data_IF_682416428192
#
_entry.id   IF_682416428192
#
_cell.length_a   1.000
_cell.length_b   1.000
_cell.length_c   1.000
_cell.angle_alpha   90.00
_cell.angle_beta   90.00
_cell.angle_gamma   90.00
#
_symmetry.space_group_name_H-M   'P 1'
#
loop_
_entity.id
_entity.type
_entity.pdbx_description
1 polymer ?
#
# COMPACT_ATOMS: atom_id res chain seq x y z
N UNK A 1 -8.84 0.01 13.98
CA UNK A 1 -8.28 0.67 15.47
C UNK A 1 -7.38 1.18 14.08
N UNK A 2 -7.44 3.04 14.48
CA UNK A 2 -6.69 4.30 13.97
C UNK A 2 -5.25 4.40 15.06
N UNK A 3 -4.03 4.36 15.12
CA UNK A 3 -2.88 4.80 15.86
C UNK A 3 -2.18 5.85 15.03
N UNK A 4 -2.05 7.15 15.92
CA UNK A 4 -0.92 7.76 14.98
C UNK A 4 0.20 8.15 16.31
N UNK A 5 1.54 7.53 15.41
CA UNK A 5 3.08 7.10 15.98
C UNK A 5 3.96 8.07 16.58
N UNK A 6 3.16 9.06 16.29
CA UNK A 6 3.46 10.70 17.12
C UNK A 6 3.40 10.41 18.51
N UNK A 7 2.75 9.73 18.83
CA UNK A 7 2.14 9.49 20.17
C UNK A 7 2.96 8.96 20.99
N UNK A 8 4.25 8.06 20.05
CA UNK A 8 5.11 7.76 20.79
C UNK A 8 6.48 8.22 20.64
N UNK A 9 6.52 8.21 19.09
CA UNK A 9 7.80 8.95 18.52
C UNK A 9 8.39 10.60 18.78
N UNK A 10 7.52 11.41 19.18
CA UNK A 10 7.57 12.59 19.55
C UNK A 10 7.96 13.09 20.81
N UNK A 11 7.63 12.08 21.74
CA UNK A 11 8.13 11.69 22.88
C UNK A 11 9.80 11.21 23.03
N UNK A 12 10.23 10.94 21.93
CA UNK A 12 11.77 10.34 21.94
C UNK A 12 12.48 11.27 22.50
N UNK A 13 13.50 10.69 23.14
CA UNK A 13 14.78 11.80 23.26
C UNK A 13 15.97 10.65 22.40
N UNK A 14 16.34 11.53 21.41
CA UNK A 14 17.22 11.23 20.33
C UNK A 14 18.24 10.18 21.07
N UNK A 15 19.41 10.70 21.86
CA UNK A 15 20.34 10.19 22.56
C UNK A 15 19.61 8.71 22.78
N UNK A 16 18.88 8.80 23.93
CA UNK A 16 18.39 7.31 24.60
C UNK A 16 17.92 7.04 22.93
N UNK A 17 17.11 7.09 22.53
CA UNK A 17 16.79 6.40 21.21
C UNK A 17 18.49 5.65 20.66
N UNK A 18 19.21 6.42 20.32
CA UNK A 18 20.48 5.89 19.63
C UNK A 18 20.70 4.84 20.95
N UNK A 19 20.75 4.71 21.74
CA UNK A 19 21.35 4.00 22.78
C UNK A 19 20.73 2.61 23.22
N UNK A 20 19.34 2.85 23.14
CA UNK A 20 18.61 1.76 23.31
C UNK A 20 17.80 0.85 22.31
N UNK A 21 17.74 1.53 21.29
CA UNK A 21 17.27 0.76 19.73
C UNK A 21 18.41 0.77 19.19
N UNK A 22 19.40 2.43 18.83
CA UNK A 22 19.96 1.96 17.62
C UNK A 22 20.91 1.24 17.37
N UNK A 23 21.33 1.01 19.07
CA UNK A 23 22.36 -0.44 19.01
C UNK A 23 21.94 -1.88 18.74
N UNK A 24 20.83 -2.05 18.16
CA UNK A 24 20.11 -3.13 18.00
C UNK A 24 20.27 -3.56 16.11
N UNK A 25 20.54 -2.31 15.63
CA UNK A 25 20.91 -2.03 14.18
C UNK A 25 22.46 -2.06 13.47
N UNK A 26 22.61 -2.83 12.73
CA UNK A 26 23.87 -2.54 12.19
C UNK A 26 23.99 -2.18 10.47
N UNK A 27 24.78 -0.98 10.65
CA UNK A 27 25.05 -0.59 9.13
C UNK A 27 24.99 -1.67 7.79
N UNK A 28 26.02 -2.55 8.22
CA UNK A 28 26.36 -3.71 7.69
C UNK A 28 25.01 -4.19 6.98
N UNK A 29 23.85 -4.26 7.79
CA UNK A 29 22.94 -4.88 7.77
C UNK A 29 21.86 -4.09 6.83
N UNK A 30 21.61 -2.66 6.86
CA UNK A 30 20.73 -2.17 6.95
C UNK A 30 21.17 -1.50 5.11
N UNK A 31 22.27 -1.55 4.78
CA UNK A 31 22.74 -1.88 3.50
C UNK A 31 22.65 -2.29 2.72
N UNK A 32 22.26 -3.70 2.98
CA UNK A 32 21.74 -5.55 2.23
C UNK A 32 20.40 -5.00 1.78
N UNK A 33 19.42 -4.32 2.32
CA UNK A 33 18.16 -4.00 1.61
C UNK A 33 17.95 -3.19 0.55
N UNK A 34 17.16 -3.98 -0.12
CA UNK A 34 16.85 -3.38 -1.47
C UNK A 34 16.16 -2.55 -1.75
N UNK A 35 15.69 -1.37 -0.88
CA UNK A 35 15.35 0.20 -0.65
C UNK A 35 16.47 0.70 -0.80
N UNK A 36 17.57 0.53 0.00
CA UNK A 36 19.21 1.04 0.34
C UNK A 36 20.12 0.80 -0.99
N UNK A 37 20.14 -0.70 -1.03
CA UNK A 37 21.40 -1.21 -1.71
C UNK A 37 20.96 -0.62 -3.53
N UNK A 38 19.81 -0.58 -3.68
CA UNK A 38 19.35 -0.05 -5.28
C UNK A 38 19.10 1.36 -5.54
N UNK A 39 19.70 1.83 -4.84
CA UNK A 39 19.49 3.63 -4.96
C UNK A 39 21.44 4.01 -4.59
N UNK A 40 21.82 2.93 -3.87
CA UNK A 40 23.30 3.38 -3.95
C UNK A 40 23.87 2.99 -5.31
N UNK A 41 23.39 2.10 -5.87
CA UNK A 41 23.98 1.41 -7.25
C UNK A 41 23.63 2.31 -8.05
N UNK A 42 22.55 3.03 -8.10
CA UNK A 42 22.06 3.78 -8.72
C UNK A 42 22.60 5.17 -8.48
N UNK A 43 23.53 5.32 -7.69
CA UNK A 43 23.74 6.86 -7.49
C UNK A 43 22.97 8.04 -6.94
N UNK A 44 22.04 7.40 -6.50
CA UNK A 44 20.84 8.10 -5.98
C UNK A 44 21.36 8.51 -4.41
N UNK A 45 20.77 10.12 -4.44
CA UNK A 45 21.07 10.49 -3.08
C UNK A 45 19.75 9.82 -1.74
N UNK A 46 20.39 8.99 -1.04
CA UNK A 46 20.12 8.70 0.04
C UNK A 46 20.28 9.62 1.25
N UNK A 47 18.96 10.40 2.05
CA UNK A 47 19.48 11.18 3.64
C UNK A 47 19.31 10.38 4.11
N UNK A 48 19.85 11.18 5.42
CA UNK A 48 20.21 10.38 7.03
C UNK A 48 18.86 9.73 7.42
N UNK A 49 17.70 10.72 7.65
CA UNK A 49 16.41 10.42 7.76
C UNK A 49 15.67 9.47 6.90
N UNK A 50 15.82 9.44 5.97
CA UNK A 50 15.54 8.18 4.89
C UNK A 50 15.75 6.47 5.44
N UNK A 51 17.40 6.76 5.35
CA UNK A 51 18.25 5.78 6.11
C UNK A 51 17.73 5.27 7.07
N UNK A 52 17.29 6.02 8.15
CA UNK A 52 16.87 5.92 9.46
C UNK A 52 15.05 5.45 9.21
N UNK A 53 14.34 5.61 8.42
CA UNK A 53 12.80 5.12 8.61
C UNK A 53 13.26 3.81 8.55
N UNK A 54 13.99 3.04 7.91
CA UNK A 54 13.43 1.48 8.74
C UNK A 54 13.72 1.54 10.21
N UNK A 55 14.37 1.99 10.87
CA UNK A 55 14.45 2.19 12.44
C UNK A 55 13.20 2.56 13.29
N UNK A 56 12.90 3.67 12.69
CA UNK A 56 11.63 4.19 13.19
C UNK A 56 10.47 3.29 12.71
N UNK A 57 10.02 2.91 11.85
CA UNK A 57 9.08 2.12 11.43
C UNK A 57 9.16 0.30 12.24
N UNK A 58 10.13 0.19 12.35
CA UNK A 58 10.67 -1.31 13.39
C UNK A 58 10.30 -0.99 14.74
N UNK A 59 10.41 0.67 15.15
CA UNK A 59 9.97 0.88 16.53
C UNK A 59 8.99 1.02 16.82
N UNK A 60 7.90 1.55 15.45
CA UNK A 60 6.47 1.18 15.56
C UNK A 60 6.03 0.37 15.99
N UNK A 61 6.61 -0.66 15.06
CA UNK A 61 6.16 -2.15 15.46
C UNK A 61 6.12 -2.93 16.73
N UNK A 62 7.38 -2.43 17.38
CA UNK A 62 7.53 -2.60 18.85
C UNK A 62 6.79 -2.21 19.42
N UNK A 63 6.54 -0.60 19.93
CA UNK A 63 5.57 0.06 20.03
C UNK A 63 3.99 -0.81 20.15
N UNK A 64 3.32 -1.05 19.24
CA UNK A 64 2.50 -1.52 18.59
C UNK A 64 2.46 -3.10 19.01
N UNK A 65 3.37 -4.08 19.21
CA UNK A 65 3.45 -5.08 19.92
C UNK A 65 3.13 -4.89 21.20
N UNK A 66 4.04 -4.31 21.97
CA UNK A 66 4.40 -4.06 23.35
C UNK A 66 2.82 -3.09 23.97
N UNK A 67 1.93 -2.28 23.10
CA UNK A 67 0.97 -1.56 24.05
C UNK A 67 -0.89 -1.99 23.51
N UNK A 68 -0.63 -2.50 22.22
CA UNK A 68 -1.54 -3.43 21.15
C UNK A 68 -1.97 -5.07 21.21
N UNK A 69 -0.85 -5.58 21.42
CA UNK A 69 -0.29 -6.89 21.29
C UNK A 69 -0.75 -7.25 19.86
N UNK A 70 0.15 -6.35 19.23
CA UNK A 70 0.38 -6.82 17.58
C UNK A 70 1.44 -7.60 17.07
N UNK A 71 0.76 -8.61 16.35
CA UNK A 71 1.31 -9.46 16.48
C UNK A 71 2.39 -10.05 15.15
N UNK A 72 1.81 -9.44 14.29
CA UNK A 72 2.03 -9.37 12.65
C UNK A 72 1.64 -7.67 11.88
N UNK A 73 2.86 -7.55 11.39
CA UNK A 73 3.18 -6.25 10.03
C UNK A 73 2.63 -7.27 8.77
N UNK A 74 1.92 -6.29 7.76
CA UNK A 74 1.54 -6.63 6.37
C UNK A 74 2.17 -5.09 5.68
N UNK A 75 2.93 -5.43 4.70
CA UNK A 75 3.06 -4.41 3.74
C UNK A 75 3.26 -4.97 2.03
N UNK A 76 3.72 -3.77 1.80
CA UNK A 76 3.91 -4.62 0.11
C UNK A 76 6.01 -5.23 0.21
N UNK A 77 5.69 -6.06 -0.80
CA UNK A 77 7.50 -6.23 -0.94
C UNK A 77 8.66 -5.47 -0.99
N UNK A 78 8.55 -3.93 -1.04
CA UNK A 78 9.27 -2.54 -1.32
C UNK A 78 8.98 -2.55 0.31
N UNK A 79 8.44 -3.31 1.61
CA UNK A 79 8.52 -3.11 3.25
C UNK A 79 9.45 -3.86 3.57
N UNK A 80 9.78 -5.28 3.07
CA UNK A 80 10.33 -6.38 3.71
C UNK A 80 11.94 -6.11 4.45
N UNK A 81 12.31 -4.84 4.26
CA UNK A 81 13.61 -4.49 5.12
C UNK A 81 13.11 -3.60 6.29
N UNK A 82 11.97 -3.15 6.48
CA UNK A 82 11.25 -2.30 7.41
C UNK A 82 10.86 -3.23 8.27
N UNK A 83 10.19 -4.39 8.28
CA UNK A 83 9.12 -4.97 8.68
C UNK A 83 9.99 -6.00 9.09
N UNK A 84 11.67 -6.88 8.89
CA UNK A 84 12.14 -7.53 9.15
C UNK A 84 12.71 -7.17 10.34
N UNK A 85 13.24 -5.89 10.03
CA UNK A 85 13.70 -4.96 10.85
C UNK A 85 13.00 -4.70 12.69
N UNK A 86 12.24 -4.51 12.21
CA UNK A 86 10.09 -4.81 13.28
C UNK A 86 10.47 -6.23 13.91
N UNK A 87 10.77 -7.07 13.21
CA UNK A 87 10.38 -8.71 13.68
C UNK A 87 11.81 -8.80 14.72
N UNK A 88 13.11 -8.61 14.64
CA UNK A 88 14.37 -8.99 14.87
C UNK A 88 14.24 -7.72 16.30
N UNK A 89 14.09 -6.36 16.00
CA UNK A 89 13.90 -5.56 17.12
C UNK A 89 13.03 -6.28 18.42
N UNK A 90 11.87 -6.63 17.93
CA UNK A 90 10.87 -7.04 19.08
C UNK A 90 11.59 -8.56 19.60
N UNK A 91 11.82 -9.34 18.80
CA UNK A 91 12.65 -10.68 19.19
C UNK A 91 13.89 -10.25 20.45
N UNK A 92 14.77 -9.46 19.65
CA UNK A 92 15.80 -9.16 20.85
C UNK A 92 15.41 -8.07 22.11
N UNK A 93 14.73 -7.63 21.83
CA UNK A 93 13.90 -6.63 23.26
C UNK A 93 13.37 -7.52 24.36
N UNK A 94 12.07 -8.22 23.30
CA UNK A 94 10.91 -9.08 24.50
C UNK A 94 11.16 -10.30 24.49
N UNK A 95 12.09 -10.76 23.73
CA UNK A 95 11.76 -12.98 23.19
C UNK A 95 11.01 -13.06 22.52
N UNK A 96 10.10 -12.20 22.30
CA UNK A 96 8.65 -12.61 21.46
C UNK A 96 8.65 -12.84 20.46
N UNK A 97 7.93 -13.77 20.18
CA UNK A 97 7.88 -14.60 18.08
C UNK A 97 6.64 -13.27 17.34
N UNK A 98 6.54 -12.89 16.23
CA UNK A 98 5.93 -11.70 16.01
C UNK A 98 6.48 -12.04 14.38
N UNK A 99 5.33 -11.80 13.44
CA UNK A 99 5.56 -12.20 12.02
C UNK A 99 5.63 -10.34 11.28
N UNK A 100 5.97 -10.97 9.70
CA UNK A 100 5.81 -10.21 8.65
C UNK A 100 5.55 -10.54 7.84
N UNK A 101 4.63 -10.16 6.87
CA UNK A 101 4.10 -10.77 5.59
C UNK A 101 4.25 -9.49 4.71
N UNK A 102 4.58 -9.63 3.35
CA UNK A 102 4.49 -8.81 2.39
C UNK A 102 3.97 -9.59 1.39
N UNK A 103 3.88 -8.75 0.61
CA UNK A 103 2.72 -8.84 -1.08
C UNK A 103 3.53 -8.56 -2.46
N UNK A 104 3.58 -9.02 -3.32
CA UNK A 104 3.58 -8.28 -4.61
C UNK A 104 2.92 -6.77 -4.63
N UNK A 105 3.89 -5.93 -5.35
CA UNK A 105 3.28 -4.55 -6.00
C UNK A 105 2.03 -4.60 -6.37
N UNK A 106 1.59 -3.92 -6.67
CA UNK A 106 0.02 -3.92 -7.91
C UNK A 106 1.25 -2.94 -8.67
N UNK A 107 1.48 -3.96 -10.09
CA UNK A 107 1.60 -2.80 -11.54
C UNK A 107 0.48 -2.99 -12.14
N UNK A 108 0.28 -2.00 -13.15
CA UNK A 108 -0.20 -1.90 -14.37
C UNK A 108 0.29 -3.26 -15.39
N UNK A 109 -0.37 -3.40 -16.50
CA UNK A 109 0.32 -4.30 -17.38
C UNK A 109 1.05 -3.43 -18.37
N UNK A 110 1.57 -2.75 -18.13
CA UNK A 110 2.61 -1.11 -18.58
C UNK A 110 3.90 -1.45 -17.74
N UNK A 111 3.92 -1.87 -16.73
CA UNK A 111 5.02 -2.30 -15.67
C UNK A 111 5.32 -1.08 -14.42
N UNK A 112 3.97 -0.01 -14.44
CA UNK A 112 3.89 0.85 -13.36
C UNK A 112 3.40 0.76 -12.53
N UNK A 113 3.92 1.44 -11.64
CA UNK A 113 3.26 1.47 -9.94
C UNK A 113 1.50 1.68 -9.92
N UNK A 114 0.65 0.91 -9.57
CA UNK A 114 -0.54 1.43 -9.43
C UNK A 114 -0.82 2.58 -8.61
N UNK A 115 -2.05 3.41 -8.87
CA UNK A 115 -2.08 4.37 -7.91
C UNK A 115 -1.34 5.79 -7.96
N UNK A 116 -0.46 5.69 -8.96
CA UNK A 116 0.42 6.64 -9.43
C UNK A 116 -0.03 7.14 -11.35
N UNK A 117 -0.47 8.47 -11.67
CA UNK A 117 -0.68 8.54 -12.64
C UNK A 117 -0.02 9.82 -13.05
N UNK A 118 0.32 10.47 -14.32
CA UNK A 118 1.13 11.49 -15.07
C UNK A 118 0.53 12.60 -14.41
N UNK A 119 -0.90 12.75 -14.00
CA UNK A 119 -1.73 13.96 -13.08
C UNK A 119 -1.30 13.59 -11.66
N UNK A 120 -0.77 12.62 -10.95
CA UNK A 120 -0.52 12.74 -9.62
C UNK A 120 -1.65 11.50 -8.89
N UNK A 121 -1.92 11.06 -8.34
CA UNK A 121 -2.37 10.00 -7.14
C UNK A 121 -4.02 10.26 -7.59
N UNK A 122 -4.34 8.67 -7.77
CA UNK A 122 -5.82 8.41 -7.37
C UNK A 122 -6.58 8.93 -5.96
N UNK A 123 -7.03 10.04 -6.15
CA UNK A 123 -7.75 10.62 -4.66
C UNK A 123 -8.59 9.42 -4.20
N UNK A 124 -9.07 8.98 -2.72
CA UNK A 124 -10.44 8.51 -2.74
C UNK A 124 -11.29 9.27 -2.03
N UNK A 125 -10.79 10.65 -1.77
CA UNK A 125 -12.04 11.71 -1.03
C UNK A 125 -12.78 12.40 -2.79
N UNK A 126 -13.56 12.66 -2.69
CA UNK A 126 -14.61 12.96 -3.20
C UNK A 126 -14.69 15.01 -3.64
N UNK A 127 -13.77 15.58 -2.45
CA UNK A 127 -13.86 16.83 -2.41
C UNK A 127 -12.06 16.92 -3.64
N UNK A 128 -11.69 15.88 -3.31
CA UNK A 128 -10.13 16.22 -4.51
C UNK A 128 -10.10 15.09 -5.51
N UNK A 129 -11.09 14.20 -6.20
CA UNK A 129 -11.44 13.40 -7.01
C UNK A 129 -12.95 13.04 -6.95
N UNK A 130 -13.76 13.76 -8.07
CA UNK A 130 -15.68 13.67 -8.65
C UNK A 130 -15.52 11.76 -8.51
N UNK A 131 -16.16 11.61 -7.96
CA UNK A 131 -16.67 10.06 -8.08
C UNK A 131 -17.26 9.77 -10.11
N UNK A 132 -17.13 10.69 -10.63
CA UNK A 132 -17.07 10.21 -12.34
C UNK A 132 -15.91 10.43 -12.62
N UNK A 133 -14.45 11.47 -11.91
CA UNK A 133 -13.69 10.92 -12.35
C UNK A 133 -13.00 9.49 -11.70
N UNK A 134 -13.42 9.36 -10.40
CA UNK A 134 -12.86 7.81 -10.15
C UNK A 134 -13.59 6.63 -11.20
N UNK A 135 -14.72 7.24 -11.51
CA UNK A 135 -15.77 6.13 -12.45
C UNK A 135 -14.74 5.95 -13.85
N UNK A 136 -14.12 7.09 -14.31
CA UNK A 136 -13.25 7.46 -15.63
C UNK A 136 -12.17 6.27 -15.12
N UNK A 137 -11.42 6.80 -14.17
CA UNK A 137 -10.08 6.18 -13.95
C UNK A 137 -10.01 4.86 -13.84
N UNK A 138 -11.09 3.99 -13.19
CA UNK A 138 -11.18 2.60 -13.94
C UNK A 138 -11.75 2.18 -14.79
N UNK A 139 -12.54 2.99 -15.76
CA UNK A 139 -13.26 2.61 -17.28
C UNK A 139 -12.11 2.56 -18.12
N UNK A 140 -11.06 3.70 -18.40
CA UNK A 140 -9.92 3.42 -19.19
C UNK A 140 -8.65 2.70 -18.68
N UNK A 141 -9.25 1.31 -17.97
CA UNK A 141 -7.53 0.57 -17.39
C UNK A 141 -7.80 0.04 -18.66
N UNK A 142 -6.48 -0.68 -18.74
CA UNK A 142 -5.98 -1.45 -19.66
C UNK A 142 -6.39 -2.67 -19.78
N UNK A 143 -6.79 -3.24 -20.75
CA UNK A 143 -7.95 -4.45 -21.04
C UNK A 143 -7.25 -5.68 -20.12
N UNK A 144 -5.79 -5.50 -19.93
CA UNK A 144 -4.98 -6.98 -19.24
C UNK A 144 -5.33 -7.01 -18.18
N UNK A 145 -5.32 -5.35 -17.64
CA UNK A 145 -5.52 -5.57 -15.98
C UNK A 145 -7.27 -5.61 -15.83
N UNK A 146 -7.85 -5.62 -16.14
CA UNK A 146 -9.08 -5.59 -15.88
C UNK A 146 -9.68 -6.91 -15.24
N UNK A 147 -9.45 -7.89 -15.38
CA UNK A 147 -9.85 -9.20 -14.75
C UNK A 147 -8.83 -9.25 -13.73
N UNK A 148 -7.61 -8.85 -13.51
CA UNK A 148 -7.01 -8.51 -11.83
C UNK A 148 -7.28 -7.65 -10.95
N UNK A 149 -7.89 -6.82 -11.59
CA UNK A 149 -8.50 -5.48 -11.14
C UNK A 149 -9.83 -5.90 -10.35
N UNK A 150 -10.68 -6.52 -11.09
CA UNK A 150 -12.20 -7.45 -10.75
C UNK A 150 -11.75 -8.05 -9.74
N UNK A 151 -10.89 -9.03 -9.53
CA UNK A 151 -10.56 -9.90 -8.26
C UNK A 151 -9.99 -9.15 -7.06
N UNK A 152 -9.18 -7.94 -7.23
CA UNK A 152 -8.55 -6.66 -6.13
C UNK A 152 -8.98 -5.98 -5.66
N UNK A 153 -9.89 -5.53 -6.35
CA UNK A 153 -10.46 -3.99 -6.06
C UNK A 153 -11.92 -4.25 -6.15
N UNK A 154 -12.96 -5.59 -6.40
CA UNK A 154 -14.15 -5.63 -6.06
C UNK A 154 -14.89 -7.40 -5.10
N UNK A 155 -16.10 -6.69 -4.06
CA UNK A 155 -16.50 -7.82 -3.26
C UNK A 155 -17.16 -9.01 -4.57
N UNK A 156 -16.77 -8.66 -5.79
CA UNK A 156 -17.64 -9.83 -6.66
C UNK A 156 -16.91 -11.58 -6.03
N UNK A 157 -17.58 -12.72 -5.78
CA UNK A 157 -17.19 -14.07 -5.80
C UNK A 157 -15.85 -14.50 -7.27
N UNK A 158 -15.26 -15.25 -6.89
CA UNK A 158 -14.02 -15.70 -7.62
C UNK A 158 -14.95 -16.40 -8.92
N UNK A 159 -15.72 -17.32 -8.70
CA UNK A 159 -16.25 -18.10 -9.49
C UNK A 159 -17.28 -17.09 -10.52
N UNK A 160 -17.75 -15.99 -9.89
CA UNK A 160 -18.65 -15.23 -10.71
C UNK A 160 -17.37 -14.03 -11.94
N UNK A 161 -16.25 -13.77 -11.72
CA UNK A 161 -15.82 -12.97 -12.10
C UNK A 161 -14.25 -14.25 -13.42
N UNK A 162 -14.45 -15.59 -12.83
CA UNK A 162 -14.42 -16.67 -13.85
C UNK A 162 -15.58 -16.68 -14.93
N UNK A 163 -16.51 -16.79 -14.71
CA UNK A 163 -17.48 -16.73 -15.94
C UNK A 163 -17.30 -15.74 -16.66
N UNK A 164 -17.14 -14.45 -16.03
CA UNK A 164 -16.69 -13.27 -16.60
C UNK A 164 -16.02 -13.52 -18.16
N UNK A 165 -14.61 -14.53 -18.04
CA UNK A 165 -13.72 -14.45 -19.08
C UNK A 165 -14.40 -14.44 -20.40
N UNK A 166 -15.32 -14.75 -20.84
CA UNK A 166 -16.21 -14.87 -22.20
C UNK A 166 -16.90 -13.77 -22.89
N UNK A 167 -17.24 -12.82 -21.51
CA UNK A 167 -17.75 -11.36 -21.92
C UNK A 167 -17.33 -10.65 -22.62
N UNK A 168 -17.66 -9.80 -23.30
CA UNK A 168 -16.89 -8.96 -23.93
C UNK A 168 -15.94 -7.64 -22.89
N UNK A 169 -14.79 -7.41 -23.38
CA UNK A 169 -13.84 -6.55 -22.50
C UNK A 169 -14.75 -5.27 -21.35
N UNK A 170 -15.25 -4.72 -22.69
CA UNK A 170 -16.19 -3.38 -22.20
C UNK A 170 -17.12 -3.37 -21.33
N UNK A 171 -17.87 -4.86 -21.64
CA UNK A 171 -18.86 -5.14 -20.41
C UNK A 171 -18.23 -5.33 -19.20
N UNK A 172 -17.41 -6.02 -19.24
CA UNK A 172 -15.92 -6.34 -17.89
C UNK A 172 -15.28 -4.87 -17.17
N UNK A 173 -15.29 -3.97 -18.18
CA UNK A 173 -14.87 -2.61 -17.71
C UNK A 173 -15.97 -1.54 -17.20
N UNK A 174 -17.57 -2.05 -17.53
CA UNK A 174 -18.38 -1.42 -16.62
C UNK A 174 -18.70 -2.10 -15.71
N UNK A 175 -18.56 -3.52 -15.70
CA UNK A 175 -18.80 -3.90 -14.04
C UNK A 175 -17.44 -3.45 -13.40
N UNK A 176 -16.61 -3.72 -13.38
CA UNK A 176 -15.45 -3.15 -12.61
C UNK A 176 -15.47 -1.65 -12.04
N UNK A 177 -15.98 -0.78 -13.13
CA UNK A 177 -15.71 1.15 -12.71
C UNK A 177 -17.19 0.98 -11.58
N UNK A 178 -18.39 0.02 -12.08
CA UNK A 178 -19.45 0.20 -11.20
C UNK A 178 -19.36 -0.27 -9.66
N UNK A 179 -18.69 -1.45 -9.57
CA UNK A 179 -18.21 -2.41 -8.12
C UNK A 179 -17.50 -1.15 -7.47
N UNK A 180 -16.22 -0.99 -8.21
CA UNK A 180 -15.27 -0.02 -7.68
C UNK A 180 -15.64 1.60 -6.56
N UNK A 181 -16.32 2.23 -7.85
CA UNK A 181 -17.29 3.17 -7.41
C UNK A 181 -18.24 2.93 -6.32
N UNK A 182 -19.07 1.96 -6.66
CA UNK A 182 -20.31 1.40 -5.71
C UNK A 182 -19.40 1.21 -4.39
N UNK A 183 -18.38 0.51 -3.75
CA UNK A 183 -17.35 0.55 -2.93
C UNK A 183 -17.55 1.95 -1.68
N UNK A 184 -16.56 2.74 -3.01
CA UNK A 184 -16.38 4.43 -2.36
C UNK A 184 -17.19 4.93 -2.08
N UNK A 185 -18.03 5.62 -3.21
CA UNK A 185 -18.53 6.73 -3.24
C UNK A 185 -20.32 6.43 -3.18
N UNK A 186 -20.75 4.64 -3.32
CA UNK A 186 -22.41 4.25 -3.33
C UNK A 186 -23.04 4.13 -4.76
N UNK A 187 -23.56 3.11 -4.66
CA UNK A 187 -23.99 2.72 -5.80
C UNK A 187 -24.90 3.86 -6.43
N UNK A 188 -25.47 4.36 -5.72
CA UNK A 188 -26.54 5.77 -6.46
C UNK A 188 -25.21 7.29 -7.14
N UNK A 189 -24.21 6.83 -6.54
CA UNK A 189 -22.89 7.61 -7.61
C UNK A 189 -22.56 7.07 -8.65
N UNK A 190 -22.11 5.85 -8.28
CA UNK A 190 -22.10 4.91 -9.33
C UNK A 190 -23.06 4.86 -10.36
N UNK A 191 -24.06 4.77 -10.48
CA UNK A 191 -24.90 4.55 -11.47
C UNK A 191 -25.18 6.17 -12.51
N UNK A 192 -25.50 7.22 -11.55
CA UNK A 192 -24.94 8.94 -11.95
C UNK A 192 -24.02 9.00 -13.06
N UNK A 193 -22.69 8.21 -12.65
CA UNK A 193 -21.77 8.24 -13.06
C UNK A 193 -21.23 7.34 -14.91
N UNK A 194 -22.12 6.41 -14.41
CA UNK A 194 -22.86 5.28 -15.76
C UNK A 194 -23.75 5.94 -16.51
N UNK A 195 -24.46 6.80 -16.21
CA UNK A 195 -25.53 7.38 -17.10
C UNK A 195 -25.16 8.70 -17.61
N UNK A 196 -24.06 9.63 -17.12
CA UNK A 196 -23.49 10.72 -17.43
C UNK A 196 -22.46 10.17 -18.82
N UNK A 197 -21.94 9.07 -18.65
CA UNK A 197 -20.70 8.65 -19.20
C UNK A 197 -21.24 8.26 -20.91
N UNK A 198 -22.58 7.86 -20.22
CA UNK A 198 -23.54 7.12 -21.34
C UNK A 198 -24.06 8.22 -22.45
N UNK A 199 -24.79 9.17 -21.72
CA UNK A 199 -25.11 10.35 -22.55
C UNK A 199 -23.88 11.34 -23.42
N UNK A 200 -22.85 11.59 -22.82
CA UNK A 200 -21.14 12.21 -23.68
C UNK A 200 -20.82 11.34 -24.79
N UNK A 201 -21.33 9.66 -24.89
CA UNK A 201 -20.82 9.26 -25.74
C UNK A 201 -21.78 8.49 -26.31
#
# INVERSE_FOLDING_TARGET
>A
VFVNNYSWLGKLNYIKFLRDIGKHFTINKMLTFDSVKLRLEREQSLSYMEFNYMILQAYDFFELNKSKNCLMQIGGSDQWGNIVNGVELIKRQSGKQVFGLTTPLITLASGAKMGKTEKGAIWLDKKLLSAYDYWQFWRNSDDRDVTKFLKMFTDLELDKIEKFKNKNINKLKIILTNETTSLLHGKAAANKAEKTAKNIF
#
